data_IF_859214559234
#
_entry.id   IF_859214559234
#
_cell.length_a   1.000
_cell.length_b   1.000
_cell.length_c   1.000
_cell.angle_alpha   90.00
_cell.angle_beta   90.00
_cell.angle_gamma   90.00
#
_symmetry.space_group_name_H-M   'P 1'
#
loop_
_entity.id
_entity.type
_entity.pdbx_description
1 polymer ?
#
# COMPACT_ATOMS: atom_id res chain seq x y z
N UNK A 1 14.56 -4.82 -24.43
CA UNK A 1 15.07 -5.76 -24.71
C UNK A 1 15.71 -6.27 -26.13
N UNK A 2 16.05 -5.25 -27.40
CA UNK A 2 16.34 -5.17 -28.05
C UNK A 2 18.30 -5.02 -27.98
N UNK A 3 19.01 -4.45 -27.18
CA UNK A 3 19.94 -4.56 -26.67
C UNK A 3 20.96 -5.64 -26.28
N UNK A 4 19.95 -6.69 -25.44
CA UNK A 4 20.37 -7.78 -24.97
C UNK A 4 20.94 -8.83 -25.82
N UNK A 5 20.12 -9.01 -26.89
CA UNK A 5 20.27 -10.00 -28.35
C UNK A 5 21.71 -9.61 -29.12
N UNK A 6 21.80 -8.46 -29.10
CA UNK A 6 23.43 -8.46 -29.83
C UNK A 6 24.32 -8.35 -28.90
N UNK A 7 24.21 -8.35 -27.37
CA UNK A 7 25.14 -8.09 -26.82
C UNK A 7 25.60 -9.63 -26.57
N UNK A 8 24.78 -10.92 -26.44
CA UNK A 8 24.82 -11.97 -26.38
C UNK A 8 25.72 -13.22 -27.68
N UNK A 9 25.29 -12.68 -28.70
CA UNK A 9 26.49 -13.04 -29.94
C UNK A 9 25.55 -14.05 -30.30
N UNK A 10 24.71 -14.46 -31.03
CA UNK A 10 23.75 -15.53 -32.08
C UNK A 10 23.16 -16.10 -31.20
N UNK A 11 22.17 -16.70 -32.20
CA UNK A 11 21.75 -18.37 -32.02
C UNK A 11 20.42 -18.23 -31.39
N UNK A 12 19.89 -18.06 -29.68
CA UNK A 12 19.25 -18.39 -29.15
C UNK A 12 18.82 -17.53 -28.24
N UNK A 13 17.59 -17.36 -27.94
CA UNK A 13 17.02 -16.65 -27.10
C UNK A 13 17.70 -17.37 -25.69
N UNK A 14 18.04 -16.65 -24.44
CA UNK A 14 17.88 -16.80 -23.15
C UNK A 14 16.82 -17.51 -22.70
N UNK A 15 17.11 -18.49 -22.09
CA UNK A 15 15.70 -19.53 -21.89
C UNK A 15 15.09 -18.76 -20.29
N UNK A 16 16.04 -17.79 -19.83
CA UNK A 16 15.30 -16.94 -18.79
C UNK A 16 16.72 -15.96 -18.75
N UNK A 17 15.80 -14.55 -18.03
CA UNK A 17 17.03 -13.76 -17.63
C UNK A 17 16.19 -13.30 -16.26
N UNK A 18 17.33 -13.04 -15.35
CA UNK A 18 17.16 -12.76 -13.84
C UNK A 18 18.09 -11.40 -14.12
N UNK A 19 16.96 -10.38 -13.28
CA UNK A 19 17.51 -9.07 -12.82
C UNK A 19 17.26 -8.89 -11.54
N UNK A 20 18.88 -8.44 -10.88
CA UNK A 20 18.60 -7.70 -9.32
C UNK A 20 18.57 -6.35 -9.56
N UNK A 21 18.23 -5.72 -8.72
CA UNK A 21 18.34 -3.69 -8.58
C UNK A 21 17.81 -3.71 -6.85
N UNK A 22 18.52 -2.76 -6.97
CA UNK A 22 18.40 -1.90 -5.44
C UNK A 22 17.61 -0.47 -5.51
N UNK A 23 16.79 -0.40 -6.39
CA UNK A 23 16.09 0.79 -6.62
C UNK A 23 14.80 1.20 -6.27
N UNK A 24 14.20 -0.19 -5.90
CA UNK A 24 12.87 -0.25 -4.50
C UNK A 24 13.51 -0.03 -3.07
N UNK A 25 14.35 -0.62 -2.78
CA UNK A 25 14.99 -0.20 -1.11
C UNK A 25 15.42 1.04 -0.91
N UNK A 26 16.40 1.66 -1.98
CA UNK A 26 16.64 2.86 -1.86
C UNK A 26 15.89 3.60 -2.19
N UNK A 27 14.72 3.39 -2.65
CA UNK A 27 13.14 4.60 -2.82
C UNK A 27 12.61 4.54 -1.61
N UNK A 28 12.47 2.68 -1.08
CA UNK A 28 12.04 3.07 0.29
C UNK A 28 12.93 4.31 1.30
N UNK A 29 14.05 3.91 1.51
CA UNK A 29 14.94 4.63 2.58
C UNK A 29 15.22 6.30 2.29
N UNK A 30 15.37 6.28 1.27
CA UNK A 30 15.39 7.87 1.12
C UNK A 30 13.94 8.36 1.23
N UNK A 31 12.87 7.98 1.01
CA UNK A 31 11.48 8.37 0.87
C UNK A 31 11.12 8.70 -0.39
N UNK A 32 11.94 8.54 -1.17
CA UNK A 32 11.39 8.93 -3.02
C UNK A 32 10.76 7.83 -3.51
N UNK A 33 8.93 8.12 -3.54
CA UNK A 33 8.27 7.60 -4.04
C UNK A 33 6.63 8.23 -4.39
N UNK A 34 5.71 7.41 -4.78
CA UNK A 34 4.81 8.42 -5.74
C UNK A 34 4.57 8.87 -4.00
N UNK A 35 2.90 10.04 -4.62
CA UNK A 35 2.08 10.43 -3.11
C UNK A 35 1.15 9.28 -3.59
N UNK A 36 0.97 8.52 -2.76
CA UNK A 36 0.36 7.58 -2.20
C UNK A 36 -0.86 7.97 -1.13
N UNK A 37 -1.92 7.49 -1.50
CA UNK A 37 -3.24 7.85 -0.77
C UNK A 37 -3.83 6.08 -0.63
N UNK A 38 -4.19 5.99 0.89
CA UNK A 38 -5.08 5.13 0.86
C UNK A 38 -6.08 4.73 1.48
N UNK A 39 -6.98 3.74 1.35
CA UNK A 39 -8.39 3.36 1.29
C UNK A 39 -8.62 2.40 2.49
N UNK A 40 -9.20 2.15 3.14
CA UNK A 40 -9.16 1.87 4.34
C UNK A 40 -10.95 1.16 4.60
N UNK A 41 -10.74 0.00 5.69
CA UNK A 41 -12.20 -0.22 6.26
C UNK A 41 -12.51 0.85 7.09
N UNK A 42 -13.62 1.46 7.22
CA UNK A 42 -14.25 2.75 8.15
C UNK A 42 -13.53 2.23 9.33
N UNK A 43 -12.85 3.32 10.49
CA UNK A 43 -12.67 3.22 11.58
C UNK A 43 -11.13 2.12 11.72
N UNK A 44 -10.66 2.19 10.68
CA UNK A 44 -9.20 1.60 10.50
C UNK A 44 -8.07 2.62 9.88
N UNK A 45 -8.33 3.81 9.48
CA UNK A 45 -7.07 4.76 8.87
C UNK A 45 -6.14 5.05 9.73
N UNK A 46 -6.32 4.27 10.95
CA UNK A 46 -5.22 4.93 11.77
C UNK A 46 -3.88 4.01 11.77
N UNK A 47 -4.46 2.13 11.06
CA UNK A 47 -3.61 1.42 11.16
C UNK A 47 -2.12 1.13 11.34
N UNK A 48 -1.86 2.33 10.37
CA UNK A 48 -0.46 2.85 9.80
C UNK A 48 0.52 3.57 10.87
N UNK A 49 -0.40 4.47 11.64
CA UNK A 49 -0.05 5.09 13.11
C UNK A 49 0.15 4.62 14.11
N UNK A 50 -0.97 3.37 14.05
CA UNK A 50 -0.62 2.48 15.54
C UNK A 50 0.62 1.32 15.27
N UNK A 51 0.99 1.16 13.96
CA UNK A 51 1.58 -0.20 13.58
C UNK A 51 1.24 -1.13 14.38
N UNK A 52 2.29 -2.18 15.00
CA UNK A 52 2.32 -3.18 15.46
C UNK A 52 2.70 -3.17 16.97
N UNK A 53 2.60 -1.82 17.02
CA UNK A 53 3.25 -1.81 18.78
C UNK A 53 4.37 -2.32 19.22
N UNK A 54 5.15 -3.09 18.38
CA UNK A 54 6.20 -3.26 18.66
C UNK A 54 7.52 -2.44 18.87
N UNK A 55 7.94 -2.31 20.49
CA UNK A 55 8.81 -1.23 21.31
C UNK A 55 10.38 -2.32 21.45
N UNK A 56 11.11 -1.80 20.40
CA UNK A 56 12.24 -2.37 20.00
C UNK A 56 13.16 -2.31 21.73
N UNK A 57 12.67 -1.06 22.30
CA UNK A 57 13.44 -1.07 23.82
C UNK A 57 12.21 -0.65 24.78
N UNK A 58 12.21 -1.83 24.94
CA UNK A 58 10.60 -1.62 25.89
C UNK A 58 10.62 -0.73 27.09
N UNK A 59 11.77 -0.93 27.53
CA UNK A 59 12.14 -0.05 29.35
C UNK A 59 12.57 1.79 29.01
N UNK A 60 12.93 1.93 27.70
CA UNK A 60 13.28 3.39 27.52
C UNK A 60 12.58 4.37 27.21
N UNK A 61 12.21 5.17 27.95
CA UNK A 61 10.92 5.91 27.98
C UNK A 61 11.77 7.80 27.17
N UNK A 62 12.79 7.64 26.99
CA UNK A 62 13.59 8.44 26.09
C UNK A 62 13.28 7.72 24.45
N UNK A 63 13.17 6.84 24.50
CA UNK A 63 13.06 5.88 22.94
C UNK A 63 12.53 7.71 22.30
N UNK A 64 13.67 7.35 20.85
CA UNK A 64 13.37 7.91 19.54
C UNK A 64 11.53 7.78 19.38
N UNK A 65 10.81 9.05 18.59
CA UNK A 65 9.48 8.91 18.70
C UNK A 65 9.78 7.70 17.02
N UNK A 66 8.39 7.13 16.75
CA UNK A 66 8.46 6.05 15.51
C UNK A 66 8.31 6.92 14.41
N UNK A 67 9.22 6.62 12.97
CA UNK A 67 8.79 7.38 12.08
C UNK A 67 7.66 7.54 11.47
N UNK A 68 7.73 8.81 10.88
CA UNK A 68 6.44 8.89 10.28
C UNK A 68 6.12 7.82 9.19
N UNK A 69 4.73 7.46 9.00
CA UNK A 69 3.92 6.51 7.66
C UNK A 69 4.35 6.78 6.69
N UNK A 70 4.47 5.67 5.72
CA UNK A 70 4.31 6.69 4.24
C UNK A 70 3.18 6.80 3.83
N UNK A 71 2.34 6.96 4.29
CA UNK A 71 1.26 7.66 3.62
C UNK A 71 0.19 8.17 4.96
N UNK A 72 0.63 9.99 4.55
CA UNK A 72 0.34 11.07 5.46
C UNK A 72 -1.14 10.66 6.40
N UNK A 73 -1.57 10.76 7.02
CA UNK A 73 -2.64 10.69 7.61
C UNK A 73 -3.71 11.34 6.69
N UNK A 74 -3.84 12.43 6.51
CA UNK A 74 -4.89 13.34 5.64
C UNK A 74 -5.04 12.22 4.04
N UNK A 75 -4.09 11.41 3.61
CA UNK A 75 -4.11 10.63 2.48
C UNK A 75 -4.70 9.29 2.94
N UNK A 76 -5.07 8.82 4.03
CA UNK A 76 -5.54 8.11 4.29
C UNK A 76 -7.27 7.96 4.51
N UNK A 77 -7.93 7.42 3.69
CA UNK A 77 -9.28 7.36 3.51
C UNK A 77 -10.02 6.46 3.93
N UNK A 78 -11.50 6.27 4.37
CA UNK A 78 -12.06 5.09 4.92
C UNK A 78 -13.58 5.11 3.62
N UNK A 79 -13.63 3.94 3.10
CA UNK A 79 -15.04 3.51 3.18
C UNK A 79 -15.74 2.52 4.10
N UNK A 80 -17.08 2.89 3.87
CA UNK A 80 -17.98 2.24 5.01
C UNK A 80 -18.20 0.83 3.80
N UNK A 81 -18.13 -0.42 5.17
CA UNK A 81 -17.46 -1.74 4.46
C UNK A 81 -17.35 -2.88 5.84
N UNK A 82 -17.60 -3.96 5.79
CA UNK A 82 -16.97 -4.78 6.44
C UNK A 82 -16.97 -6.37 6.37
N UNK A 83 -16.24 -6.61 5.84
CA UNK A 83 -16.13 -8.38 5.52
C UNK A 83 -15.27 -8.84 7.50
N UNK A 84 -15.68 -10.03 7.62
CA UNK A 84 -15.20 -10.86 8.75
C UNK A 84 -14.13 -11.77 8.46
N UNK A 85 -13.79 -12.40 9.36
CA UNK A 85 -12.65 -13.24 8.88
C UNK A 85 -12.88 -14.76 8.12
N UNK A 86 -14.28 -15.20 8.58
CA UNK A 86 -14.96 -16.27 7.58
C UNK A 86 -15.14 -15.52 5.92
N UNK A 87 -14.80 -14.69 5.84
CA UNK A 87 -15.41 -14.17 4.45
C UNK A 87 -16.57 -13.52 4.34
N UNK A 88 -17.38 -13.55 5.24
CA UNK A 88 -19.03 -12.94 5.28
C UNK A 88 -19.02 -12.10 5.47
N UNK A 89 -19.79 -11.03 4.46
CA UNK A 89 -20.17 -9.86 4.29
C UNK A 89 -21.06 -9.01 5.39
N UNK A 90 -19.81 -8.10 6.39
CA UNK A 90 -21.02 -7.53 7.94
C UNK A 90 -21.81 -6.91 7.41
N UNK A 91 -21.10 -5.60 6.69
CA UNK A 91 -21.53 -4.43 6.01
C UNK A 91 -21.39 -4.61 4.33
N UNK A 92 -22.13 -4.72 4.05
CA UNK A 92 -22.34 -4.33 2.14
C UNK A 92 -21.16 -2.79 1.93
N UNK A 93 -20.22 -2.89 0.59
CA UNK A 93 -19.36 -1.86 0.42
C UNK A 93 -20.41 -1.03 -0.25
N UNK A 94 -20.41 0.47 0.84
CA UNK A 94 -21.47 1.87 0.09
C UNK A 94 -20.41 2.61 -0.89
N UNK A 95 -20.70 2.09 -2.20
CA UNK A 95 -20.22 2.05 -3.71
C UNK A 95 -20.56 3.70 -3.74
N UNK A 96 -21.50 4.73 -3.08
CA UNK A 96 -21.83 5.59 -3.16
C UNK A 96 -21.00 6.95 -2.57
N UNK A 97 -19.84 6.14 -1.55
CA UNK A 97 -19.31 7.12 -1.06
C UNK A 97 -17.66 7.17 -2.35
N UNK A 98 -17.37 6.26 -2.94
CA UNK A 98 -16.07 5.99 -3.87
C UNK A 98 -16.26 7.29 -4.52
N UNK A 99 -17.13 8.08 -5.39
CA UNK A 99 -16.84 9.29 -6.21
C UNK A 99 -15.94 10.40 -5.20
N UNK A 100 -16.61 10.57 -4.22
CA UNK A 100 -16.35 11.66 -2.95
C UNK A 100 -14.85 11.41 -2.73
N UNK A 101 -14.22 9.87 -2.16
CA UNK A 101 -12.88 9.23 -1.92
C UNK A 101 -11.99 9.48 -3.10
N UNK A 102 -12.46 9.76 -4.28
CA UNK A 102 -11.30 9.22 -5.84
C UNK A 102 -11.41 10.98 -5.46
N UNK A 103 -12.46 11.82 -5.48
CA UNK A 103 -12.44 13.22 -5.95
C UNK A 103 -11.05 14.13 -4.51
N UNK A 104 -11.47 13.78 -3.39
CA UNK A 104 -10.30 13.81 -2.24
C UNK A 104 -8.94 13.87 -3.17
N UNK A 105 -8.82 12.46 -3.27
CA UNK A 105 -7.57 11.62 -3.84
C UNK A 105 -7.05 12.80 -4.93
N UNK A 106 -7.77 13.13 -5.47
CA UNK A 106 -7.23 13.81 -7.01
C UNK A 106 -6.84 15.48 -6.67
N UNK A 107 -7.75 15.86 -5.70
CA UNK A 107 -7.68 16.92 -5.67
C UNK A 107 -6.24 17.43 -4.54
N UNK A 108 -5.90 16.16 -3.65
CA UNK A 108 -4.09 15.85 -2.93
C UNK A 108 -3.33 15.67 -3.77
N UNK A 109 -3.44 15.41 -4.71
CA UNK A 109 -2.40 15.29 -5.65
C UNK A 109 -2.04 14.14 -5.60
N UNK A 110 -2.69 12.60 -5.35
CA UNK A 110 -2.34 11.13 -4.90
C UNK A 110 -2.25 10.86 -6.53
N UNK A 111 -1.01 9.77 -6.63
CA UNK A 111 -0.61 9.52 -7.91
C UNK A 111 -0.58 7.99 -7.76
N UNK A 112 -0.96 7.55 -6.86
CA UNK A 112 -0.96 5.84 -6.43
C UNK A 112 -2.08 5.67 -5.34
N UNK A 113 -2.88 4.65 -5.60
CA UNK A 113 -3.78 4.48 -4.32
C UNK A 113 -3.78 3.05 -4.17
N UNK A 114 -3.53 2.77 -2.55
CA UNK A 114 -3.52 1.64 -2.25
C UNK A 114 -4.71 1.40 -1.67
N UNK A 115 -5.47 0.13 -2.05
CA UNK A 115 -6.54 -0.06 -0.72
C UNK A 115 -6.79 -1.30 0.08
N UNK A 116 -6.71 -1.68 0.96
CA UNK A 116 -6.45 -2.43 1.86
C UNK A 116 -7.84 -2.56 2.96
N UNK A 117 -8.31 -3.50 3.00
CA UNK A 117 -10.20 -3.38 3.53
C UNK A 117 -9.68 -4.85 4.34
N UNK A 118 -10.41 -4.67 5.77
CA UNK A 118 -10.21 -6.22 6.54
C UNK A 118 -10.83 -7.34 5.88
N UNK A 119 -9.74 -8.40 6.39
CA UNK A 119 -9.79 -9.92 5.53
C UNK A 119 -10.49 -9.80 4.23
N UNK A 120 -9.87 -8.66 3.68
CA UNK A 120 -9.45 -9.27 2.04
C UNK A 120 -8.99 -10.25 2.01
N UNK A 121 -8.38 -10.49 2.34
CA UNK A 121 -7.74 -11.97 1.95
C UNK A 121 -8.82 -13.52 2.24
N UNK A 122 -9.55 -13.39 2.22
CA UNK A 122 -10.46 -14.13 2.28
C UNK A 122 -11.88 -14.23 2.09
N UNK A 123 -12.23 -12.50 1.33
CA UNK A 123 -12.64 -12.29 0.34
C UNK A 123 -12.60 -10.90 -0.18
N UNK A 124 -11.69 -11.00 -1.40
CA UNK A 124 -11.31 -9.83 -2.07
C UNK A 124 -12.47 -8.89 -2.87
N UNK A 125 -14.24 -9.10 -2.56
CA UNK A 125 -14.53 -8.48 -3.82
C UNK A 125 -14.89 -6.95 -3.33
N UNK A 126 -14.63 -6.67 -2.42
CA UNK A 126 -15.10 -4.96 -2.19
C UNK A 126 -14.09 -4.31 -2.52
N UNK A 127 -12.30 -5.36 -2.71
CA UNK A 127 -11.02 -4.16 -2.89
C UNK A 127 -10.91 -4.79 -4.76
N UNK A 128 -11.93 -5.21 -5.73
CA UNK A 128 -12.04 -5.19 -7.11
C UNK A 128 -12.90 -4.45 -7.66
#
# INVERSE_FOLDING_TARGET
>A
MRGLAARLGAGTPPASVAHGTTIVTNAIVEGRGAVVGLVTTRGFRDVLEIGRMSRLHLYDLQAQPKPPPLVARRLRLEVSERVGPDGGVLTPLALDEVPALVATLAREGVESVAVCLLHSYANPDHER
#
